data_IF_297344249700
#
_entry.id   IF_297344249700
#
_cell.length_a   1.000
_cell.length_b   1.000
_cell.length_c   1.000
_cell.angle_alpha   90.00
_cell.angle_beta   90.00
_cell.angle_gamma   90.00
#
_symmetry.space_group_name_H-M   'P 1'
#
loop_
_entity.id
_entity.type
_entity.pdbx_description
1 polymer ?
#
# COMPACT_ATOMS: atom_id res chain seq x y z
N UNK A 1 -17.31 -7.54 -8.36
CA UNK A 1 -17.18 -7.60 -9.21
C UNK A 1 -15.23 -8.63 -8.64
N UNK A 2 -15.72 -10.09 -9.77
CA UNK A 2 -14.54 -10.96 -9.10
C UNK A 2 -13.04 -10.88 -9.34
N UNK A 3 -12.47 -11.15 -8.39
CA UNK A 3 -11.30 -10.96 -8.05
C UNK A 3 -10.27 -11.49 -8.89
N UNK A 4 -9.70 -10.72 -9.52
CA UNK A 4 -8.70 -11.49 -10.55
C UNK A 4 -7.61 -12.09 -9.95
N UNK A 5 -7.53 -13.38 -9.88
CA UNK A 5 -5.81 -13.85 -9.61
C UNK A 5 -5.54 -14.40 -10.29
N UNK A 6 -3.76 -13.84 -9.84
CA UNK A 6 -2.90 -13.65 -10.92
C UNK A 6 -2.11 -15.39 -10.48
N UNK A 7 -1.54 -15.67 -11.82
CA UNK A 7 -1.18 -16.99 -11.83
C UNK A 7 -0.07 -16.89 -12.81
N UNK A 8 1.10 -17.85 -12.50
CA UNK A 8 2.18 -19.07 -13.07
C UNK A 8 2.15 -20.14 -13.72
N UNK A 9 3.24 -20.35 -14.01
CA UNK A 9 3.06 -21.84 -14.24
C UNK A 9 2.53 -23.49 -13.77
N UNK A 10 3.10 -22.60 -12.50
CA UNK A 10 2.65 -24.03 -11.33
C UNK A 10 1.95 -23.19 -10.05
N UNK A 11 1.38 -21.92 -10.09
CA UNK A 11 0.62 -21.17 -8.97
C UNK A 11 -0.25 -20.11 -9.11
N UNK A 12 -1.16 -19.90 -8.90
CA UNK A 12 -2.11 -19.00 -8.64
C UNK A 12 -2.18 -18.45 -7.19
N UNK A 13 -1.85 -16.90 -7.60
CA UNK A 13 -2.23 -16.47 -5.95
C UNK A 13 -3.36 -15.30 -6.08
N UNK A 14 -3.80 -14.60 -4.82
CA UNK A 14 -4.71 -13.13 -4.34
C UNK A 14 -4.14 -13.19 -3.10
N UNK A 15 -2.90 -11.78 -3.03
CA UNK A 15 -2.72 -11.85 -1.81
C UNK A 15 -2.91 -10.18 -1.87
N UNK A 16 -3.72 -9.98 -1.26
CA UNK A 16 -4.62 -8.54 -0.72
C UNK A 16 -4.56 -8.11 0.48
N UNK A 17 -3.93 -7.76 1.13
CA UNK A 17 -3.31 -7.38 2.47
C UNK A 17 -3.92 -5.82 2.81
N UNK A 18 -4.59 -5.33 3.75
CA UNK A 18 -5.03 -4.51 4.89
C UNK A 18 -4.01 -4.07 5.37
N UNK A 19 -2.78 -2.65 5.24
CA UNK A 19 -1.72 -2.05 5.63
C UNK A 19 -2.22 -0.98 6.67
N UNK A 20 -2.22 -0.77 7.26
CA UNK A 20 -2.12 0.63 8.16
C UNK A 20 -0.56 1.02 9.19
N UNK A 21 -0.57 2.35 8.80
CA UNK A 21 0.92 3.28 9.65
C UNK A 21 -0.31 4.19 10.98
N UNK A 22 0.59 4.06 11.69
CA UNK A 22 0.51 5.12 13.14
C UNK A 22 1.80 5.20 13.19
N UNK A 23 1.58 6.83 13.95
CA UNK A 23 2.73 7.52 13.99
C UNK A 23 3.04 6.87 15.71
N UNK A 24 4.38 7.18 16.21
CA UNK A 24 4.71 7.07 17.15
C UNK A 24 4.32 7.45 17.93
N UNK A 25 3.32 7.24 19.30
CA UNK A 25 2.84 7.59 20.11
C UNK A 25 1.82 8.64 19.78
N UNK A 26 0.95 7.46 19.21
CA UNK A 26 -0.50 8.56 17.76
C UNK A 26 -0.45 9.73 17.61
N UNK A 27 0.74 10.88 17.40
CA UNK A 27 0.81 12.01 17.42
C UNK A 27 0.05 12.21 16.06
N UNK A 28 -1.12 13.21 15.98
CA UNK A 28 -1.54 13.69 14.79
C UNK A 28 -0.62 14.68 13.46
N UNK A 29 0.44 15.00 13.87
CA UNK A 29 1.64 15.42 12.78
C UNK A 29 1.51 14.67 11.64
N UNK A 30 1.41 13.32 11.42
CA UNK A 30 0.72 12.96 10.38
C UNK A 30 -0.24 13.27 8.70
N UNK A 31 -1.06 14.14 9.52
CA UNK A 31 -2.43 14.43 8.67
C UNK A 31 -2.39 15.40 8.21
N UNK A 32 -1.28 16.52 8.74
CA UNK A 32 -1.22 17.70 8.81
C UNK A 32 -0.25 17.85 7.12
N UNK A 33 0.95 18.61 7.40
CA UNK A 33 2.08 19.17 6.58
C UNK A 33 2.64 17.80 5.96
N UNK A 34 2.70 17.13 6.64
CA UNK A 34 3.16 15.58 6.06
C UNK A 34 2.43 14.04 5.24
N UNK A 35 1.28 14.78 5.46
CA UNK A 35 0.37 13.87 4.62
C UNK A 35 0.61 13.26 3.07
N UNK A 36 1.19 14.60 2.38
CA UNK A 36 1.29 14.74 1.22
C UNK A 36 2.68 13.70 0.78
N UNK A 37 3.66 14.50 1.47
CA UNK A 37 4.96 13.84 0.86
C UNK A 37 5.09 12.08 1.72
N UNK A 38 4.21 11.93 2.58
CA UNK A 38 4.38 10.30 3.21
C UNK A 38 3.77 9.94 2.15
N UNK A 39 2.56 10.17 1.32
CA UNK A 39 2.01 9.32 0.29
C UNK A 39 2.76 9.38 -0.93
N UNK A 40 3.47 10.27 -1.11
CA UNK A 40 4.23 10.33 -2.30
C UNK A 40 5.43 9.65 -2.59
N UNK A 41 6.11 9.33 -0.81
CA UNK A 41 7.16 8.36 -0.82
C UNK A 41 6.98 6.96 -0.83
N UNK A 42 5.48 6.57 -0.17
CA UNK A 42 4.58 4.92 -0.01
C UNK A 42 4.46 4.88 -1.60
N UNK A 43 3.72 5.27 -2.26
CA UNK A 43 3.58 5.49 -4.02
C UNK A 43 4.82 4.87 -4.71
N UNK A 44 5.66 6.01 -4.42
CA UNK A 44 7.66 5.38 -4.88
C UNK A 44 7.93 4.23 -4.63
N UNK A 45 7.47 3.79 -3.21
CA UNK A 45 8.29 2.64 -2.71
C UNK A 45 7.49 1.29 -3.02
N UNK A 46 6.14 1.51 -3.65
CA UNK A 46 5.46 0.67 -3.70
C UNK A 46 5.85 0.31 -5.60
N UNK A 47 5.60 1.48 -6.38
CA UNK A 47 6.29 1.15 -7.44
C UNK A 47 7.28 0.27 -8.08
N UNK A 48 8.78 0.71 -7.22
CA UNK A 48 10.05 0.26 -7.16
C UNK A 48 9.84 -1.50 -6.70
N UNK A 49 9.06 -1.51 -6.01
CA UNK A 49 8.47 -3.46 -5.67
C UNK A 49 7.81 -4.03 -6.38
N UNK A 50 6.79 -3.27 -7.25
CA UNK A 50 5.87 -4.00 -8.26
C UNK A 50 4.67 -4.36 -7.42
N UNK A 51 4.16 -3.01 -6.29
CA UNK A 51 3.67 -3.18 -5.40
C UNK A 51 1.92 -2.63 -6.30
N UNK A 52 0.79 -3.24 -6.58
CA UNK A 52 -0.34 -2.63 -6.72
C UNK A 52 -1.37 -2.10 -5.14
N UNK A 53 -1.76 -0.93 -5.78
CA UNK A 53 -2.26 -0.11 -4.53
C UNK A 53 -3.70 -0.15 -4.72
N UNK A 54 -4.53 -1.26 -4.21
CA UNK A 54 -5.79 -0.77 -4.73
C UNK A 54 -6.32 -0.06 -4.28
N UNK A 55 -6.31 0.57 -2.79
CA UNK A 55 -6.72 2.05 -1.88
C UNK A 55 -5.97 2.40 -1.21
N UNK A 56 -6.00 3.51 -0.90
CA UNK A 56 -5.15 4.87 -0.10
C UNK A 56 -5.84 6.33 -0.23
#
# INVERSE_FOLDING_TARGET
MATKANSLAHTKWLCKYHIVFTPKYRRKIIYNQYRASIGEILKQLCGYKGVEIIEG
#
